data_IF_614318463211
#
_entry.id   IF_614318463211
#
_cell.length_a   1.000
_cell.length_b   1.000
_cell.length_c   1.000
_cell.angle_alpha   90.00
_cell.angle_beta   90.00
_cell.angle_gamma   90.00
#
_symmetry.space_group_name_H-M   'P 1'
#
loop_
_entity.id
_entity.type
_entity.pdbx_description
1 polymer ?
#
# COMPACT_ATOMS: atom_id res chain seq x y z
N UNK A 1 -8.76 -11.54 -10.33
CA UNK A 1 -7.74 -11.60 -9.69
C UNK A 1 -6.90 -10.51 -8.31
N UNK A 2 -7.40 -9.57 -8.68
CA UNK A 2 -6.67 -8.44 -7.89
C UNK A 2 -7.24 -8.54 -6.18
N UNK A 3 -8.52 -8.97 -6.00
CA UNK A 3 -8.91 -9.54 -4.47
C UNK A 3 -7.88 -10.18 -4.13
N UNK A 4 -7.23 -11.76 -4.55
CA UNK A 4 -7.07 -12.99 -4.47
C UNK A 4 -5.52 -11.97 -3.80
N UNK A 5 -4.86 -11.24 -4.41
CA UNK A 5 -3.51 -10.89 -4.55
C UNK A 5 -3.81 -9.81 -3.52
N UNK A 6 -3.92 -8.63 -2.90
CA UNK A 6 -4.82 -8.13 -1.41
C UNK A 6 -5.27 -9.26 -0.54
N UNK A 7 -4.99 -10.19 -0.43
CA UNK A 7 -5.61 -11.18 0.63
C UNK A 7 -4.49 -11.90 0.95
N UNK A 8 -3.78 -12.43 -0.40
CA UNK A 8 -2.26 -12.84 -0.30
C UNK A 8 -1.27 -11.83 0.41
N UNK A 9 -1.29 -10.62 0.10
CA UNK A 9 -0.76 -9.44 0.74
C UNK A 9 -0.52 -9.26 2.13
N UNK A 10 -1.99 -8.95 2.43
CA UNK A 10 -2.66 -8.47 3.66
C UNK A 10 -2.14 -10.18 4.33
N UNK A 11 -2.62 -11.14 4.08
CA UNK A 11 -2.51 -12.28 5.39
C UNK A 11 -0.82 -12.59 5.61
N UNK A 12 0.15 -12.65 4.32
CA UNK A 12 1.66 -12.61 4.78
C UNK A 12 1.99 -11.29 5.70
N UNK A 13 1.50 -10.15 4.96
CA UNK A 13 2.25 -8.90 6.33
C UNK A 13 1.44 -9.22 7.84
N UNK A 14 0.04 -9.78 7.88
CA UNK A 14 0.16 -10.04 9.31
C UNK A 14 0.46 -11.14 9.90
N UNK A 15 0.73 -12.20 9.12
CA UNK A 15 1.36 -13.20 9.67
C UNK A 15 3.06 -12.97 10.34
N UNK A 16 3.40 -11.99 9.25
CA UNK A 16 5.02 -11.77 9.50
C UNK A 16 5.06 -10.66 10.84
N UNK A 17 3.84 -9.71 10.75
CA UNK A 17 3.75 -9.12 12.30
C UNK A 17 3.47 -9.65 13.68
N UNK A 18 2.58 -10.59 13.22
CA UNK A 18 1.92 -11.33 14.24
C UNK A 18 3.07 -12.01 15.05
N UNK A 19 4.44 -12.53 14.06
CA UNK A 19 5.41 -13.27 14.51
C UNK A 19 6.64 -12.48 15.02
N UNK A 20 6.88 -11.66 14.11
CA UNK A 20 7.88 -10.34 14.31
C UNK A 20 7.53 -9.60 15.67
N UNK A 21 6.87 -8.92 15.88
CA UNK A 21 6.07 -7.69 16.66
C UNK A 21 7.53 -6.88 16.78
N UNK A 22 8.00 -6.28 15.81
CA UNK A 22 8.81 -5.48 15.60
C UNK A 22 7.78 -4.62 14.66
N UNK A 23 8.72 -2.98 14.64
CA UNK A 23 7.99 -1.60 14.19
C UNK A 23 7.78 -1.99 13.07
N UNK A 24 8.98 -2.34 12.22
CA UNK A 24 9.45 -2.79 10.97
C UNK A 24 8.12 -3.41 10.21
N UNK A 25 7.71 -5.10 10.61
CA UNK A 25 6.81 -5.53 10.27
C UNK A 25 5.24 -4.74 10.38
N UNK A 26 5.25 -4.37 11.55
CA UNK A 26 4.03 -3.12 11.53
C UNK A 26 3.94 -1.98 10.80
N UNK A 27 4.70 -1.49 10.27
CA UNK A 27 5.07 -0.79 9.13
C UNK A 27 4.43 -1.51 7.83
N UNK A 28 4.85 -2.85 7.25
CA UNK A 28 4.49 -3.07 5.88
C UNK A 28 3.25 -3.81 6.52
N UNK A 29 2.62 -4.05 7.49
CA UNK A 29 1.25 -4.29 7.99
C UNK A 29 0.59 -3.01 7.25
N UNK A 30 0.90 -1.60 8.04
CA UNK A 30 -0.09 -0.83 7.71
C UNK A 30 -0.10 -0.02 5.93
N UNK A 31 1.47 -0.67 5.60
CA UNK A 31 1.50 -0.46 3.81
C UNK A 31 0.14 -0.94 3.18
N UNK A 32 0.20 -2.59 3.62
CA UNK A 32 -0.97 -3.80 3.01
C UNK A 32 -2.55 -2.67 3.58
N UNK A 33 -2.48 -2.85 4.98
CA UNK A 33 -3.56 -2.07 4.82
C UNK A 33 -4.12 -0.96 4.03
N UNK A 34 -3.21 -0.17 4.43
CA UNK A 34 -3.40 0.80 3.50
C UNK A 34 -3.86 1.03 1.86
N UNK A 35 -2.92 0.12 1.21
CA UNK A 35 -3.25 -0.25 -0.10
C UNK A 35 -4.61 -0.74 -0.10
N UNK A 36 -4.74 -2.12 0.68
CA UNK A 36 -6.42 -2.54 0.51
C UNK A 36 -7.51 -1.74 0.90
N UNK A 37 -7.60 -0.60 1.68
CA UNK A 37 -8.43 0.28 1.77
C UNK A 37 -8.88 0.89 0.64
N UNK A 38 -7.65 1.70 0.24
CA UNK A 38 -7.53 2.22 -1.47
C UNK A 38 -8.09 1.16 -2.48
N UNK A 39 -7.49 0.25 -2.75
CA UNK A 39 -8.27 -0.89 -3.85
C UNK A 39 -9.24 -1.65 -3.63
N UNK A 40 -10.08 -1.67 -2.19
CA UNK A 40 -11.60 -1.96 -1.65
C UNK A 40 -12.15 -0.52 -2.22
N UNK A 41 -12.14 0.07 -1.70
CA UNK A 41 -13.12 1.52 -2.67
C UNK A 41 -13.06 1.99 -3.79
N UNK A 42 -11.88 1.18 -4.62
CA UNK A 42 -11.74 1.81 -6.13
C UNK A 42 -12.88 0.52 -6.35
N UNK A 43 -12.10 -1.06 -6.63
CA UNK A 43 -13.29 -2.34 -6.57
C UNK A 43 -14.90 -1.91 -6.48
N UNK A 44 -15.23 -1.36 -5.66
CA UNK A 44 -16.72 -1.43 -5.40
C UNK A 44 -17.06 -0.22 -6.13
N UNK A 45 -15.97 0.87 -6.40
CA UNK A 45 -16.56 2.25 -7.07
C UNK A 45 -16.38 1.58 -8.56
N UNK A 46 -16.04 0.76 -9.13
CA UNK A 46 -15.74 0.67 -10.67
C UNK A 46 -17.12 -0.64 -10.24
N UNK A 47 -17.34 -1.28 -9.54
CA UNK A 47 -18.54 -2.51 -9.67
C UNK A 47 -19.73 -1.56 -9.64
N UNK A 48 -19.89 -0.33 -9.01
CA UNK A 48 -20.98 0.71 -8.95
C UNK A 48 -21.42 1.04 -10.04
N UNK A 49 -20.24 1.74 -10.83
CA UNK A 49 -20.36 2.09 -11.94
C UNK A 49 -20.65 1.56 -13.54
N UNK A 50 -20.46 0.31 -13.22
CA UNK A 50 -20.46 -0.77 -14.60
C UNK A 50 -20.10 -0.43 -15.59
N UNK A 51 -20.47 -0.87 -16.93
CA UNK A 51 -19.67 -0.41 -18.09
C UNK A 51 -18.43 -1.13 -18.26
N UNK A 52 -17.73 -1.77 -17.66
CA UNK A 52 -16.61 -2.76 -17.98
C UNK A 52 -16.16 -3.29 -18.87
N UNK A 53 -15.23 -3.28 -19.38
CA UNK A 53 -14.74 -4.51 -20.47
C UNK A 53 -14.22 -5.70 -19.39
N UNK A 54 -14.72 -6.91 -20.45
CA UNK A 54 -14.19 -8.13 -20.30
C UNK A 54 -13.15 -8.18 -19.39
N UNK A 55 -11.99 -7.83 -19.92
CA UNK A 55 -10.76 -8.07 -19.30
C UNK A 55 -10.32 -7.22 -17.74
N UNK A 56 -10.88 -6.08 -18.00
CA UNK A 56 -11.34 -5.59 -16.48
C UNK A 56 -11.82 -5.96 -15.79
N UNK A 57 -12.89 -7.01 -15.75
CA UNK A 57 -14.04 -7.78 -14.76
C UNK A 57 -12.87 -8.82 -14.52
N UNK A 58 -12.20 -9.58 -15.35
CA UNK A 58 -11.44 -10.49 -15.18
C UNK A 58 -10.31 -9.90 -14.05
N UNK A 59 -9.72 -8.98 -14.47
CA UNK A 59 -8.90 -8.50 -13.48
C UNK A 59 -9.18 -8.06 -11.95
N UNK A 60 -10.31 -7.56 -12.21
CA UNK A 60 -11.15 -7.37 -10.60
C UNK A 60 -11.41 -7.71 -10.15
N UNK A 61 -12.54 -8.76 -10.34
CA UNK A 61 -13.06 -9.58 -10.13
C UNK A 61 -13.12 -10.97 -10.34
N UNK A 62 -12.85 -11.95 -9.09
CA UNK A 62 -12.57 -13.08 -9.08
C UNK A 62 -13.64 -14.21 -9.92
N UNK A 63 -15.52 -13.70 -9.43
CA UNK A 63 -16.45 -14.03 -9.83
C UNK A 63 -17.25 -13.49 -10.10
N UNK A 64 -18.63 -13.55 -11.45
CA UNK A 64 -19.18 -12.35 -11.84
C UNK A 64 -19.92 -12.11 -10.34
N UNK A 65 -20.53 -13.12 -9.69
CA UNK A 65 -21.47 -12.94 -8.14
C UNK A 65 -21.07 -11.83 -7.37
N UNK A 66 -19.51 -11.33 -7.39
CA UNK A 66 -18.35 -10.75 -6.59
C UNK A 66 -18.92 -9.51 -7.11
N UNK A 67 -19.18 -9.13 -7.87
CA UNK A 67 -18.90 -7.92 -8.93
C UNK A 67 -20.74 -7.40 -8.27
N UNK A 68 -21.29 -8.51 -8.73
CA UNK A 68 -23.07 -7.84 -8.62
C UNK A 68 -23.18 -7.43 -7.01
N UNK A 69 -22.51 -8.44 -5.96
CA UNK A 69 -23.14 -8.43 -4.89
C UNK A 69 -22.03 -6.83 -4.20
N UNK A 70 -21.52 -6.81 -5.01
CA UNK A 70 -20.62 -5.09 -4.25
C UNK A 70 -21.30 -3.94 -5.11
N UNK A 71 -22.44 -4.18 -6.11
CA UNK A 71 -22.59 -3.04 -6.69
C UNK A 71 -23.97 -2.94 -5.88
N UNK A 72 -24.32 -3.82 -5.33
CA UNK A 72 -25.81 -3.56 -4.24
C UNK A 72 -25.48 -3.13 -3.05
N UNK A 73 -23.81 -3.41 -2.63
CA UNK A 73 -23.52 -2.65 -1.21
C UNK A 73 -24.00 -1.42 -0.71
N UNK A 74 -24.52 -1.00 0.04
CA UNK A 74 -25.30 0.07 0.51
C UNK A 74 -23.97 0.92 1.23
N UNK A 75 -23.24 1.56 0.35
CA UNK A 75 -22.39 2.49 0.81
C UNK A 75 -22.44 4.29 0.18
N UNK A 76 -22.63 5.20 0.36
CA UNK A 76 -22.51 6.30 -0.01
C UNK A 76 -20.89 6.59 -0.77
N UNK A 77 -21.35 7.17 -2.22
CA UNK A 77 -20.02 7.55 -2.96
C UNK A 77 -19.12 8.54 -1.91
N UNK A 78 -19.45 9.07 -1.45
CA UNK A 78 -18.79 10.06 -0.22
C UNK A 78 -17.69 9.68 0.52
N UNK A 79 -18.50 8.65 1.22
CA UNK A 79 -17.41 7.81 2.21
C UNK A 79 -16.71 7.04 1.45
N UNK A 80 -17.03 6.04 0.15
CA UNK A 80 -16.09 5.22 -0.54
C UNK A 80 -15.40 6.10 -1.35
N UNK A 81 -15.55 7.56 -1.56
CA UNK A 81 -14.15 8.15 -1.94
C UNK A 81 -13.42 8.83 -0.82
N UNK A 82 -13.61 9.18 0.02
CA UNK A 82 -12.88 9.21 1.67
C UNK A 82 -12.32 7.93 1.72
N UNK A 83 -12.83 7.22 1.62
CA UNK A 83 -12.08 5.91 1.81
C UNK A 83 -11.07 5.25 1.20
N UNK A 84 -11.18 5.41 0.38
CA UNK A 84 -10.14 5.61 -1.31
C UNK A 84 -8.74 6.81 -0.51
N UNK A 85 -9.26 7.76 -0.34
CA UNK A 85 -8.77 8.90 0.02
C UNK A 85 -7.41 8.65 1.39
N UNK A 86 -8.25 8.09 2.26
CA UNK A 86 -7.49 7.20 3.78
C UNK A 86 -6.40 6.50 2.96
N UNK A 87 -6.90 5.78 2.40
CA UNK A 87 -5.69 4.69 1.96
C UNK A 87 -4.36 4.96 0.99
N UNK A 88 -5.29 5.91 0.09
CA UNK A 88 -4.37 6.31 -0.75
C UNK A 88 -3.11 7.69 0.09
N UNK A 89 -3.33 8.26 0.78
CA UNK A 89 -2.33 9.06 2.03
C UNK A 89 -2.20 8.16 2.93
N UNK A 90 -2.65 7.59 3.66
CA UNK A 90 -1.88 6.88 4.36
C UNK A 90 -0.42 5.86 4.04
N UNK A 91 -0.76 5.60 2.80
CA UNK A 91 0.19 4.19 2.40
C UNK A 91 2.16 5.26 2.67
N UNK A 92 1.92 5.92 1.78
CA UNK A 92 3.08 6.42 1.93
C UNK A 92 3.78 6.95 3.19
N UNK A 93 2.92 7.24 4.03
CA UNK A 93 3.45 7.42 5.30
C UNK A 93 3.63 6.46 5.47
N UNK A 94 3.06 5.66 5.68
CA UNK A 94 4.07 3.97 6.77
C UNK A 94 5.04 3.77 5.92
N UNK A 95 5.38 3.80 4.93
CA UNK A 95 6.54 3.45 3.61
C UNK A 95 7.75 4.63 4.12
N UNK A 96 7.30 5.87 4.48
CA UNK A 96 8.54 6.40 5.03
C UNK A 96 8.77 6.34 6.41
N UNK A 97 7.88 6.11 7.15
CA UNK A 97 7.92 5.54 8.57
C UNK A 97 8.66 3.85 9.00
N UNK A 98 8.51 2.89 7.88
CA UNK A 98 9.29 1.52 7.24
C UNK A 98 10.23 2.27 6.88
N UNK A 99 10.84 3.16 6.13
CA UNK A 99 12.33 3.53 5.97
C UNK A 99 13.04 4.01 7.01
N UNK A 100 12.22 5.06 7.94
CA UNK A 100 13.02 5.47 8.87
C UNK A 100 13.16 4.82 9.95
N UNK A 101 12.91 3.50 10.18
CA UNK A 101 13.18 2.59 11.17
C UNK A 101 14.34 1.72 10.84
N UNK A 102 14.66 1.33 9.04
CA UNK A 102 15.80 0.39 8.91
C UNK A 102 16.49 1.76 8.69
N UNK A 103 17.17 3.14 9.02
CA UNK A 103 17.99 4.03 8.61
C UNK A 103 18.88 4.15 9.86
N UNK A 104 19.66 3.30 9.79
CA UNK A 104 21.29 3.86 10.88
C UNK A 104 21.78 4.94 10.82
N UNK A 105 21.34 6.00 9.85
CA UNK A 105 22.18 6.81 9.54
C UNK A 105 22.00 7.70 11.18
N UNK A 106 23.27 8.08 11.77
CA UNK A 106 23.35 8.57 13.40
C UNK A 106 22.28 9.78 13.40
N UNK A 107 22.01 10.64 12.73
CA UNK A 107 21.62 12.00 12.62
C UNK A 107 20.32 11.94 12.68
N UNK A 108 19.46 10.97 12.03
CA UNK A 108 17.99 10.29 11.69
C UNK A 108 17.61 9.25 12.68
N UNK A 109 18.35 8.69 13.20
CA UNK A 109 18.01 7.40 14.30
C UNK A 109 17.95 8.51 15.78
N UNK A 110 18.42 9.43 16.01
CA UNK A 110 18.23 10.74 16.93
C UNK A 110 17.13 11.24 17.29
N UNK A 111 16.61 11.47 15.44
CA UNK A 111 15.39 12.46 15.12
C UNK A 111 14.19 11.67 15.10
N UNK A 112 13.88 10.31 14.74
CA UNK A 112 12.82 9.41 14.21
C UNK A 112 11.67 9.84 14.55
N UNK A 113 11.16 10.11 15.89
CA UNK A 113 10.21 10.66 15.88
C UNK A 113 9.73 11.81 15.28
N UNK A 114 10.71 13.33 15.89
CA UNK A 114 10.66 14.35 14.89
C UNK A 114 10.22 14.01 13.66
N UNK A 115 11.16 12.79 12.56
CA UNK A 115 10.81 12.88 11.50
C UNK A 115 9.79 12.09 11.14
N UNK A 116 8.97 11.31 12.06
CA UNK A 116 7.90 10.51 11.83
C UNK A 116 6.86 11.53 11.69
N UNK A 117 6.66 12.64 13.34
CA UNK A 117 5.91 13.60 12.87
C UNK A 117 5.87 14.32 11.65
N UNK A 118 6.94 14.82 11.24
CA UNK A 118 7.54 16.07 10.04
C UNK A 118 6.67 15.34 8.92
N UNK A 119 6.92 14.09 8.48
CA UNK A 119 6.28 13.14 7.55
C UNK A 119 4.74 12.51 7.37
N UNK A 120 3.62 12.84 8.44
CA UNK A 120 2.47 12.64 8.67
C UNK A 120 1.94 14.10 8.54
N UNK A 121 2.70 15.33 8.30
CA UNK A 121 1.53 16.20 8.20
C UNK A 121 1.13 16.68 6.83
N UNK A 122 2.09 16.00 6.34
CA UNK A 122 1.14 16.04 4.43
C UNK A 122 0.17 15.32 4.46
N UNK A 123 0.02 13.75 4.67
CA UNK A 123 -0.81 13.01 4.61
C UNK A 123 -2.24 13.46 5.71
N UNK A 124 -1.67 14.08 6.30
CA UNK A 124 -3.02 14.43 7.54
C UNK A 124 -3.59 16.04 6.66
N UNK A 125 -3.01 16.32 6.62
CA UNK A 125 -3.19 17.61 5.29
C UNK A 125 -4.24 17.28 4.15
N UNK A 126 -3.70 16.32 3.67
CA UNK A 126 -4.77 16.11 2.31
C UNK A 126 -5.77 14.93 2.70
N UNK A 127 -5.65 14.31 3.82
CA UNK A 127 -7.00 13.50 4.22
C UNK A 127 -7.80 14.69 5.20
N UNK A 128 -7.30 15.78 5.75
CA UNK A 128 -8.42 16.98 5.72
C UNK A 128 -9.11 17.65 4.42
N UNK A 129 -8.32 17.71 3.63
CA UNK A 129 -8.81 18.76 2.08
C UNK A 129 -9.33 17.57 1.54
N UNK A 130 -9.25 16.40 1.25
CA UNK A 130 -9.83 15.81 0.16
C UNK A 130 -11.50 15.02 1.24
N UNK A 131 -12.00 15.53 2.79
CA UNK A 131 -12.81 15.48 3.43
C UNK A 131 -14.19 15.92 2.79
N UNK A 132 -15.25 15.06 2.12
CA UNK A 132 -15.91 15.47 0.87
C UNK A 132 -16.85 17.00 1.34
N UNK A 133 -17.25 16.78 2.40
CA UNK A 133 -18.08 18.62 2.64
C UNK A 133 -16.44 20.01 2.37
N UNK A 134 -15.59 19.21 3.23
CA UNK A 134 -14.22 20.59 3.04
C UNK A 134 -13.83 20.70 1.44
N UNK A 135 -13.98 19.56 0.61
CA UNK A 135 -13.33 19.10 -0.49
C UNK A 135 -14.28 20.56 -1.89
N UNK A 136 -15.83 20.02 -1.63
CA UNK A 136 -17.06 20.67 -2.42
C UNK A 136 -16.82 21.87 -1.86
N UNK A 137 -16.54 22.44 -0.99
CA UNK A 137 -16.61 23.69 -0.41
C UNK A 137 -15.43 24.28 -1.28
N UNK A 138 -14.71 23.87 -1.18
CA UNK A 138 -13.18 24.48 -1.53
C UNK A 138 -12.96 24.83 -3.24
N UNK A 139 -13.56 23.62 -3.75
CA UNK A 139 -13.56 23.45 -5.30
C UNK A 139 -14.69 24.22 -6.08
N UNK A 140 -15.63 23.94 -5.59
CA UNK A 140 -17.34 24.65 -6.09
C UNK A 140 -16.72 25.70 -6.64
N UNK A 141 -17.16 26.06 -7.41
CA UNK A 141 -16.81 27.44 -8.50
C UNK A 141 -15.39 27.77 -8.70
N UNK A 142 -14.32 27.44 -8.54
CA UNK A 142 -13.06 26.95 -8.85
C UNK A 142 -12.45 25.77 -9.35
N UNK A 143 -13.02 25.86 -10.15
CA UNK A 143 -12.69 24.37 -11.08
C UNK A 143 -11.31 24.20 -11.58
N UNK A 144 -10.44 25.57 -11.71
CA UNK A 144 -9.05 25.58 -11.97
C UNK A 144 -7.94 25.15 -11.19
N UNK A 145 -8.60 24.54 -9.76
CA UNK A 145 -7.37 24.49 -9.03
C UNK A 145 -7.75 22.84 -8.84
N UNK A 146 -8.39 21.70 -9.48
CA UNK A 146 -8.60 20.56 -9.87
C UNK A 146 -7.39 20.32 -9.98
N UNK A 147 -6.21 20.76 -11.24
CA UNK A 147 -5.74 20.17 -11.71
C UNK A 147 -4.09 20.26 -11.05
N UNK A 148 -3.80 21.54 -10.18
CA UNK A 148 -2.85 21.54 -9.70
C UNK A 148 -3.24 20.76 -8.39
N UNK A 149 -4.39 20.79 -8.06
CA UNK A 149 -4.25 19.89 -6.14
C UNK A 149 -4.08 17.95 -6.67
N UNK A 150 -4.74 17.62 -7.41
CA UNK A 150 -3.84 16.48 -7.97
C UNK A 150 -2.24 16.08 -8.44
N UNK A 151 -2.18 17.30 -9.40
CA UNK A 151 -0.34 17.48 -9.71
C UNK A 151 0.11 17.68 -7.96
N UNK A 152 -0.16 18.31 -7.42
CA UNK A 152 0.73 18.59 -6.09
C UNK A 152 0.36 16.96 -5.00
N UNK A 153 -0.57 16.74 -5.06
CA UNK A 153 -0.91 15.39 -4.18
C UNK A 153 -0.29 14.67 -5.13
N UNK A 154 0.26 14.23 -6.13
CA UNK A 154 0.85 13.11 -6.70
C UNK A 154 2.25 13.37 -6.87
N UNK A 155 2.64 14.45 -6.83
CA UNK A 155 4.06 14.88 -6.77
C UNK A 155 4.67 14.77 -5.08
N UNK A 156 3.80 15.09 -4.28
CA UNK A 156 4.85 14.41 -3.16
C UNK A 156 4.16 13.03 -2.54
N UNK A 157 3.23 11.82 -3.26
CA UNK A 157 3.32 10.81 -3.06
C UNK A 157 4.85 10.32 -3.52
N UNK A 158 4.64 10.31 -5.00
CA UNK A 158 5.96 10.21 -5.59
C UNK A 158 7.03 10.32 -4.98
N UNK A 159 7.20 11.57 -4.36
CA UNK A 159 8.25 11.69 -3.60
C UNK A 159 8.76 11.12 -2.28
N UNK A 160 7.69 10.78 -1.42
CA UNK A 160 7.68 10.24 -0.23
C UNK A 160 7.89 8.56 -0.18
N UNK A 161 7.71 8.03 -1.86
CA UNK A 161 7.60 6.75 -2.04
C UNK A 161 10.02 6.82 -2.27
N UNK A 162 10.30 7.66 -3.38
CA UNK A 162 10.96 7.89 -3.99
C UNK A 162 12.13 7.67 -2.68
N UNK A 163 11.46 8.50 -1.49
CA UNK A 163 12.98 8.85 -0.31
C UNK A 163 12.59 7.68 0.60
N UNK A 164 11.45 7.06 0.55
CA UNK A 164 11.38 6.24 1.25
C UNK A 164 12.37 4.88 0.53
N UNK A 165 12.34 4.30 -0.96
CA UNK A 165 13.13 3.67 -1.23
C UNK A 165 14.51 3.97 -1.82
N UNK A 166 15.19 5.12 -1.54
CA UNK A 166 16.57 5.59 -1.48
C UNK A 166 17.00 5.14 0.32
N UNK A 167 16.44 5.40 1.04
CA UNK A 167 16.62 4.78 2.75
C UNK A 167 16.69 3.79 2.56
N UNK A 168 16.30 2.82 2.07
CA UNK A 168 16.14 1.25 2.32
C UNK A 168 17.49 0.39 1.51
N UNK A 169 17.60 2.09 0.21
CA UNK A 169 18.45 1.03 -0.91
C UNK A 169 20.05 1.33 -0.71
N UNK A 170 19.99 2.77 0.42
CA UNK A 170 21.12 2.95 1.22
C UNK A 170 21.68 2.06 2.24
N UNK A 171 20.66 1.84 2.93
CA UNK A 171 21.35 1.14 3.91
C UNK A 171 21.41 -0.53 3.68
N UNK A 172 20.57 -1.27 2.49
CA UNK A 172 20.85 -2.06 2.03
C UNK A 172 22.51 -2.54 1.09
N UNK A 173 23.31 -1.08 0.83
CA UNK A 173 24.52 -1.48 0.49
C UNK A 173 25.51 -1.37 1.59
N UNK A 174 25.01 -0.12 2.39
CA UNK A 174 25.81 0.18 3.54
C UNK A 174 26.08 -1.04 4.44
N UNK A 175 24.98 -2.06 4.38
CA UNK A 175 25.40 -3.15 5.30
C UNK A 175 26.26 -4.40 4.45
N UNK A 176 27.12 -4.64 5.32
CA UNK A 176 28.24 -5.94 5.26
C UNK A 176 28.12 -6.98 5.53
N UNK A 177 27.36 -7.30 6.42
CA UNK A 177 26.99 -8.50 6.98
C UNK A 177 26.25 -9.64 6.50
N UNK A 178 26.54 -10.35 5.94
CA UNK A 178 25.30 -11.26 5.11
C UNK A 178 23.86 -11.89 5.24
N UNK A 179 23.86 -11.86 6.56
CA UNK A 179 22.58 -12.09 7.39
C UNK A 179 21.61 -10.95 7.36
N UNK A 180 22.11 -9.39 7.65
CA UNK A 180 21.26 -8.55 7.56
C UNK A 180 21.14 -8.47 6.23
N UNK A 181 22.21 -8.09 5.12
CA UNK A 181 21.86 -7.77 3.63
C UNK A 181 20.87 -8.62 3.29
N UNK A 182 20.78 -9.81 3.50
CA UNK A 182 19.65 -10.75 2.85
C UNK A 182 18.39 -9.77 3.84
N UNK A 183 18.54 -9.79 5.03
CA UNK A 183 16.96 -9.50 5.17
C UNK A 183 16.30 -8.21 4.56
N UNK A 184 17.56 -7.13 4.74
CA UNK A 184 17.22 -6.10 3.59
C UNK A 184 16.58 -6.02 2.71
N UNK A 185 17.25 -6.91 1.78
CA UNK A 185 16.34 -7.51 0.70
C UNK A 185 15.49 -7.71 0.52
N UNK A 186 14.95 -8.48 1.52
CA UNK A 186 13.47 -8.79 1.85
C UNK A 186 12.90 -7.64 2.20
N UNK A 187 13.12 -6.63 3.00
CA UNK A 187 12.00 -5.51 3.06
C UNK A 187 11.98 -4.48 1.53
N UNK A 188 13.29 -4.63 0.65
CA UNK A 188 13.41 -3.56 -0.53
C UNK A 188 12.64 -4.29 -1.41
N UNK A 189 12.27 -5.72 -1.55
CA UNK A 189 11.58 -6.44 -2.05
C UNK A 189 10.17 -6.10 -1.97
N UNK A 190 10.16 -6.91 -0.64
CA UNK A 190 8.34 -6.35 -0.39
C UNK A 190 7.78 -4.32 -0.65
N UNK A 191 9.26 -3.72 -0.18
CA UNK A 191 8.34 -2.03 -0.58
C UNK A 191 8.06 -2.00 -2.16
N UNK A 192 9.41 -2.21 -2.85
CA UNK A 192 9.00 -2.57 -4.88
C UNK A 192 7.56 -3.25 -4.74
N UNK A 193 7.42 -4.47 -4.13
CA UNK A 193 6.44 -4.98 -4.95
C UNK A 193 4.93 -4.60 -4.54
N UNK A 194 4.93 -3.65 -3.10
CA UNK A 194 3.18 -3.30 -2.74
C UNK A 194 3.41 -2.08 -3.25
N UNK A 195 4.40 -1.65 -3.73
CA UNK A 195 4.60 -0.40 -4.01
C UNK A 195 4.27 0.32 -5.75
N UNK A 196 4.35 -0.64 -6.35
CA UNK A 196 3.81 -1.05 -8.06
C UNK A 196 2.84 -1.08 -7.61
N UNK A 197 2.02 -2.07 -6.75
CA UNK A 197 0.69 -2.24 -6.91
C UNK A 197 -0.13 -0.78 -6.63
N UNK A 198 -0.14 -0.38 -5.26
CA UNK A 198 0.09 0.86 -5.26
C UNK A 198 -0.25 1.66 -6.42
N UNK A 199 1.02 2.39 -6.73
CA UNK A 199 1.14 3.03 -8.05
C UNK A 199 0.13 2.92 -9.05
N UNK A 200 -0.66 2.08 -9.70
CA UNK A 200 -1.44 1.56 -10.41
C UNK A 200 -2.83 2.84 -10.35
N UNK A 201 -3.27 2.28 -8.65
CA UNK A 201 -4.54 3.55 -8.71
C UNK A 201 -4.00 4.95 -7.88
N UNK A 202 -2.86 4.83 -7.33
CA UNK A 202 -2.39 5.96 -6.29
C UNK A 202 -2.63 7.51 -7.65
N UNK A 203 -2.12 7.30 -9.03
CA UNK A 203 -1.96 8.28 -9.83
C UNK A 203 -3.42 9.13 -9.96
N UNK A 204 -4.53 8.35 -9.57
CA UNK A 204 -6.18 8.87 -9.64
C UNK A 204 -6.49 9.22 -8.65
N UNK A 205 -6.74 10.49 -9.47
CA UNK A 205 -7.61 11.37 -7.92
C UNK A 205 -8.87 10.56 -7.66
N UNK A 206 -9.14 10.48 -5.93
CA UNK A 206 -10.01 9.99 -4.91
C UNK A 206 -11.16 10.48 -4.83
N UNK A 207 -11.53 12.10 -5.46
CA UNK A 207 -12.47 12.72 -5.52
C UNK A 207 -13.31 12.57 -6.36
N UNK A 208 -12.54 11.92 -8.12
CA UNK A 208 -13.52 11.52 -8.83
C UNK A 208 -14.47 10.35 -8.12
N UNK A 209 -14.26 9.42 -7.26
CA UNK A 209 -15.30 8.96 -6.72
C UNK A 209 -16.56 9.67 -6.07
N UNK A 210 -16.23 11.00 -5.76
CA UNK A 210 -17.47 11.62 -4.91
C UNK A 210 -18.67 11.91 -6.07
N UNK A 211 -18.51 11.55 -7.58
CA UNK A 211 -19.25 11.98 -8.56
C UNK A 211 -19.28 13.07 -8.53
N UNK A 212 -19.01 14.25 -7.84
CA UNK A 212 -18.73 15.63 -7.96
C UNK A 212 -17.95 16.08 -9.04
N UNK A 213 -18.37 17.06 -9.89
CA UNK A 213 -17.69 18.06 -11.14
C UNK A 213 -17.09 16.26 -12.33
N UNK A 214 -17.71 15.42 -12.23
CA UNK A 214 -17.32 14.29 -13.61
C UNK A 214 -17.46 15.31 -14.84
N UNK A 215 -17.96 16.28 -15.43
CA UNK A 215 -18.05 17.23 -16.59
C UNK A 215 -16.46 17.75 -16.56
N UNK A 216 -16.20 18.20 -15.47
CA UNK A 216 -14.74 19.01 -15.08
C UNK A 216 -13.75 18.02 -15.46
N UNK A 217 -13.93 16.47 -14.76
CA UNK A 217 -12.96 16.08 -14.75
C UNK A 217 -12.52 15.43 -16.18
N UNK A 218 -13.66 15.03 -16.91
CA UNK A 218 -13.84 14.88 -18.38
C UNK A 218 -13.35 16.22 -19.45
N UNK A 219 -13.63 17.45 -19.09
CA UNK A 219 -13.23 18.43 -19.53
C UNK A 219 -11.23 18.86 -19.50
N UNK A 220 -10.96 18.30 -18.57
CA UNK A 220 -9.73 18.76 -18.05
C UNK A 220 -8.47 17.15 -18.57
N UNK A 221 -9.31 16.38 -18.77
CA UNK A 221 -8.46 15.14 -19.80
C UNK A 221 -7.29 14.10 -18.61
N UNK A 222 -8.35 14.66 -17.26
CA UNK A 222 -7.92 13.83 -16.49
C UNK A 222 -7.95 12.00 -16.45
N UNK A 223 -7.15 11.58 -16.18
CA UNK A 223 -7.95 9.26 -16.54
C UNK A 223 -8.74 9.00 -15.43
N UNK A 224 -9.35 8.71 -15.75
CA UNK A 224 -10.60 7.77 -14.69
C UNK A 224 -9.84 6.58 -13.90
N UNK A 225 -10.31 6.09 -13.40
CA UNK A 225 -10.07 4.93 -12.94
C UNK A 225 -10.66 3.69 -13.49
N UNK A 226 -11.45 3.83 -14.60
CA UNK A 226 -11.72 2.80 -15.43
C UNK A 226 -11.26 3.27 -16.75
N UNK A 227 -9.56 2.93 -16.66
CA UNK A 227 -8.74 2.91 -18.13
C UNK A 227 -8.42 1.93 -18.89
N UNK A 228 -8.75 1.49 -19.52
CA UNK A 228 -8.20 0.08 -20.72
C UNK A 228 -7.21 0.02 -21.03
N UNK A 229 -6.09 0.80 -20.21
CA UNK A 229 -4.44 0.47 -20.61
C UNK A 229 -3.74 -0.13 -19.42
N UNK A 230 -4.57 0.05 -17.94
CA UNK A 230 -4.74 -0.47 -16.71
C UNK A 230 -4.17 -2.29 -16.54
N UNK A 231 -4.59 -2.54 -17.68
CA UNK A 231 -5.00 -4.33 -17.19
C UNK A 231 -3.67 -4.84 -17.43
N UNK A 232 -3.12 -4.71 -18.82
CA UNK A 232 -1.40 -5.23 -19.08
C UNK A 232 -0.64 -5.06 -18.35
N UNK A 233 -0.31 -3.46 -17.76
CA UNK A 233 0.34 -3.36 -16.45
C UNK A 233 0.08 -3.97 -15.11
N UNK A 234 -1.14 -3.74 -14.56
CA UNK A 234 -1.53 -4.83 -13.75
C UNK A 234 -1.50 -5.99 -13.67
N UNK A 235 -1.27 -6.88 -14.16
CA UNK A 235 -1.05 -8.09 -14.31
C UNK A 235 -0.13 -8.56 -14.11
N UNK A 236 1.36 -7.57 -14.88
CA UNK A 236 2.64 -7.92 -14.21
C UNK A 236 2.69 -7.53 -12.71
N UNK A 237 2.02 -6.23 -12.50
CA UNK A 237 2.20 -5.96 -10.82
C UNK A 237 1.83 -7.24 -10.01
N UNK A 238 0.59 -7.99 -10.24
CA UNK A 238 -0.22 -8.84 -9.80
C UNK A 238 0.65 -9.70 -9.53
N UNK A 239 1.58 -10.25 -10.68
CA UNK A 239 2.45 -11.09 -10.77
C UNK A 239 3.54 -11.13 -9.86
N UNK A 240 3.96 -10.09 -9.75
CA UNK A 240 5.23 -10.03 -9.46
C UNK A 240 5.15 -9.65 -7.64
N UNK A 241 4.31 -9.04 -7.12
CA UNK A 241 3.30 -9.39 -5.72
C UNK A 241 3.19 -10.77 -5.52
N UNK A 242 2.17 -11.51 -6.28
CA UNK A 242 1.96 -12.75 -5.87
C UNK A 242 2.96 -13.61 -5.71
N UNK A 243 4.20 -13.41 -6.09
CA UNK A 243 5.41 -14.42 -6.23
C UNK A 243 6.25 -14.05 -5.38
N UNK A 244 6.14 -12.90 -4.92
CA UNK A 244 7.26 -12.39 -3.94
C UNK A 244 6.74 -12.52 -2.43
N UNK A 245 5.27 -12.13 -2.43
CA UNK A 245 4.13 -12.39 -1.34
C UNK A 245 4.33 -13.94 -0.86
N UNK A 246 4.40 -15.06 -1.97
CA UNK A 246 4.60 -16.53 -1.83
C UNK A 246 5.93 -16.57 -0.81
N UNK A 247 7.19 -16.36 -1.72
CA UNK A 247 8.71 -16.42 -1.32
C UNK A 247 8.65 -15.82 0.02
N UNK A 248 8.10 -14.30 0.23
CA UNK A 248 8.17 -14.47 1.78
C UNK A 248 7.36 -15.07 2.86
N UNK A 249 6.08 -15.47 2.58
CA UNK A 249 5.22 -16.39 3.34
C UNK A 249 6.08 -17.61 3.68
N UNK A 250 6.56 -18.32 2.83
CA UNK A 250 7.47 -19.77 2.43
C UNK A 250 8.50 -18.88 3.18
N UNK A 251 9.71 -18.35 3.40
CA UNK A 251 10.72 -18.19 4.13
C UNK A 251 10.64 -18.05 5.48
N UNK A 252 9.50 -16.67 5.93
CA UNK A 252 9.43 -17.05 7.06
C UNK A 252 8.64 -18.50 8.11
N UNK A 253 7.81 -19.15 7.23
CA UNK A 253 7.58 -20.44 7.77
C UNK A 253 8.65 -20.81 7.85
N UNK A 254 9.43 -21.53 6.55
CA UNK A 254 10.95 -22.76 6.97
C UNK A 254 11.90 -21.73 8.14
N UNK A 255 12.09 -20.77 8.48
CA UNK A 255 13.00 -20.48 9.73
C UNK A 255 12.26 -20.83 10.70
N UNK A 256 10.96 -20.87 10.97
CA UNK A 256 10.43 -20.99 12.32
C UNK A 256 10.43 -22.19 12.77
N UNK A 257 10.60 -23.05 11.88
CA UNK A 257 10.36 -24.43 11.54
C UNK A 257 11.69 -24.57 12.48
N UNK A 258 12.86 -24.14 11.73
CA UNK A 258 14.30 -24.03 12.36
C UNK A 258 14.66 -23.74 13.54
N UNK A 259 14.39 -22.46 13.63
CA UNK A 259 14.31 -22.22 15.11
C UNK A 259 13.44 -23.07 16.35
N UNK A 260 12.57 -23.22 16.32
CA UNK A 260 11.77 -24.35 16.54
C UNK A 260 12.61 -25.69 16.83
N UNK A 261 12.96 -26.13 16.06
CA UNK A 261 13.92 -27.25 16.21
C UNK A 261 15.35 -27.83 16.89
N UNK A 262 15.78 -26.52 16.68
CA UNK A 262 17.05 -25.83 17.45
C UNK A 262 17.16 -25.80 18.68
N UNK A 263 15.39 -25.03 19.04
CA UNK A 263 15.89 -24.95 20.79
C UNK A 263 15.01 -26.09 21.54
N UNK A 264 14.06 -27.16 20.74
CA UNK A 264 14.14 -28.07 21.29
C UNK A 264 15.36 -29.30 21.54
N UNK A 265 16.01 -28.78 20.31
CA UNK A 265 17.67 -29.91 20.41
C UNK A 265 18.61 -29.14 21.60
N UNK A 266 18.40 -28.07 21.85
CA UNK A 266 19.81 -27.45 22.50
C UNK A 266 18.55 -28.17 24.20
N UNK A 267 17.50 -27.77 24.73
CA UNK A 267 16.83 -28.23 25.61
C UNK A 267 17.23 -29.48 25.83
N UNK A 268 17.59 -30.88 24.60
CA UNK A 268 17.57 -31.84 24.95
C UNK A 268 18.97 -32.16 25.31
N UNK A 269 19.92 -30.93 24.77
CA UNK A 269 21.66 -31.50 24.92
C UNK A 269 21.42 -30.90 26.74
N UNK A 270 20.88 -29.86 26.85
CA UNK A 270 20.49 -29.32 28.51
C UNK A 270 20.53 -30.69 28.94
N UNK A 271 19.14 -30.86 29.08
CA UNK A 271 19.09 -32.11 29.70
C UNK A 271 19.60 -33.07 30.03
N UNK A 272 20.71 -34.09 29.17
CA UNK A 272 21.44 -35.01 28.90
C UNK A 272 22.82 -34.55 29.61
N UNK A 273 23.20 -32.99 30.18
CA UNK A 273 24.09 -33.05 31.14
C UNK A 273 24.12 -32.90 32.18
N UNK A 274 22.97 -32.51 32.59
CA UNK A 274 22.16 -32.41 34.02
C UNK A 274 21.52 -33.82 34.22
N UNK A 275 21.64 -34.74 33.80
CA UNK A 275 20.97 -36.14 34.00
C UNK A 275 22.67 -36.56 34.21
#
# INVERSE_FOLDING_TARGET
MLIIVLALCLGTSLFVALRRRDSLSLYLLGMSVSNSIMLAGVIIYIAKMGGIAAMNREFLFLVPQLQTWLQYLAVSMDKLGYLTALGRFLFPLFAVCMALETCMIPALRRRTRTCRVLAAILPIFSLIYYYPDIFQRIVRGRFWMLLPTIRISISWIVLYLIVAGLLIFLEYHATTMPIFKRNFRYVLLSYASISMLYLLYASKDPAQIYNMFISEYIRLGITSYISPTLPAVGWIALGLCTVFFVILGSYNTVRYVQIAYDDTRQDMILKRKFD
#
